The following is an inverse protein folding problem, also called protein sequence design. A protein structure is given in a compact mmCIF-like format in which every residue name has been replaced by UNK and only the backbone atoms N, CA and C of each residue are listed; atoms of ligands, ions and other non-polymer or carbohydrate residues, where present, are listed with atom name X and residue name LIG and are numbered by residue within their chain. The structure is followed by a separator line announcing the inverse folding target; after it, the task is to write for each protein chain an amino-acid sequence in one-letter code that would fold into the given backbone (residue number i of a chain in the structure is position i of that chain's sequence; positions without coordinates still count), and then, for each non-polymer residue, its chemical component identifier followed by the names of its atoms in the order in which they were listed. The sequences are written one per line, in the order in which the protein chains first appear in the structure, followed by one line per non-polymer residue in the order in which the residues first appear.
data_IF_761629690059
#
_entry.id   IF_761629690059
#
_cell.length_a   1.000
_cell.length_b   1.000
_cell.length_c   1.000
_cell.angle_alpha   90.00
_cell.angle_beta   90.00
_cell.angle_gamma   90.00
#
_symmetry.space_group_name_H-M   'P 1'
#
loop_
_entity.id
_entity.type
_entity.pdbx_description
1 polymer ?
#
# COMPACT_ATOMS: atom_id res chain seq x y z
N UNK A 1 9.01 10.89 -36.83
CA UNK A 1 9.61 10.45 -35.57
C UNK A 1 8.69 11.00 -33.93
N UNK A 2 7.63 11.53 -33.99
CA UNK A 2 6.99 11.87 -32.60
C UNK A 2 6.17 10.94 -32.14
N UNK A 3 5.64 10.00 -32.89
CA UNK A 3 4.71 8.83 -32.53
C UNK A 3 5.55 7.56 -31.38
N UNK A 4 6.97 7.71 -31.96
CA UNK A 4 7.75 6.43 -31.79
C UNK A 4 8.14 6.83 -30.58
N UNK A 5 8.74 8.08 -30.22
CA UNK A 5 9.40 8.78 -28.96
C UNK A 5 8.05 8.83 -28.60
N UNK A 6 6.96 8.86 -28.45
CA UNK A 6 5.73 8.97 -27.15
C UNK A 6 5.71 7.63 -27.04
N UNK A 7 5.34 6.14 -27.85
CA UNK A 7 5.19 5.09 -27.25
C UNK A 7 6.82 4.51 -26.81
N UNK A 8 7.94 4.74 -27.22
CA UNK A 8 9.16 4.38 -26.51
C UNK A 8 9.00 5.20 -25.11
N UNK A 9 8.54 6.48 -24.67
CA UNK A 9 8.18 7.07 -23.12
C UNK A 9 6.98 6.35 -22.44
N UNK A 10 6.08 5.76 -23.41
CA UNK A 10 5.16 5.21 -22.62
C UNK A 10 5.40 3.69 -21.91
N UNK A 11 6.51 2.80 -22.96
CA UNK A 11 6.80 1.72 -22.47
C UNK A 11 7.77 1.38 -21.64
N UNK A 12 8.30 2.69 -21.23
CA UNK A 12 9.76 3.22 -20.33
C UNK A 12 8.61 3.54 -18.43
N UNK A 13 7.46 4.09 -19.29
CA UNK A 13 6.59 4.32 -17.76
C UNK A 13 5.99 2.91 -17.42
N UNK A 14 5.12 2.63 -18.33
CA UNK A 14 4.91 0.79 -18.22
C UNK A 14 5.91 -0.11 -16.85
N UNK A 15 7.18 -0.01 -17.55
CA UNK A 15 8.40 -1.08 -17.55
C UNK A 15 9.07 0.02 -15.91
N UNK A 16 8.86 1.11 -15.64
CA UNK A 16 9.18 1.75 -14.69
C UNK A 16 8.05 1.23 -13.04
N UNK A 17 7.01 1.31 -13.83
CA UNK A 17 5.57 1.30 -12.93
C UNK A 17 5.81 -0.56 -12.46
N UNK A 18 6.23 -1.28 -13.35
CA UNK A 18 6.00 -2.80 -12.88
C UNK A 18 7.07 -3.10 -12.23
N UNK A 19 8.11 -2.23 -12.10
CA UNK A 19 9.50 -2.46 -11.10
C UNK A 19 9.05 -2.09 -9.87
N UNK A 20 8.15 -0.82 -9.82
CA UNK A 20 8.03 -0.18 -8.29
C UNK A 20 7.03 -1.49 -7.82
N UNK A 21 6.30 -1.59 -8.54
CA UNK A 21 4.93 -2.90 -8.46
C UNK A 21 5.69 -4.08 -7.89
N UNK A 22 6.64 -4.47 -8.12
CA UNK A 22 7.14 -5.69 -8.03
C UNK A 22 7.79 -5.88 -7.08
N UNK A 23 8.97 -4.25 -6.33
CA UNK A 23 9.18 -4.39 -5.46
C UNK A 23 7.92 -4.40 -3.69
N UNK A 24 7.10 -3.42 -4.31
CA UNK A 24 5.79 -3.42 -3.01
C UNK A 24 5.14 -4.21 -2.95
N UNK A 25 5.19 -5.52 -3.74
CA UNK A 25 4.58 -6.85 -4.07
C UNK A 25 5.33 -7.65 -2.80
N UNK A 26 6.98 -7.27 -2.59
CA UNK A 26 7.96 -8.08 -2.15
C UNK A 26 7.53 -7.85 -0.63
N UNK A 27 7.52 -6.38 -0.48
CA UNK A 27 7.43 -5.69 0.38
C UNK A 27 5.94 -6.39 1.16
N UNK A 28 5.04 -6.61 1.01
CA UNK A 28 3.94 -6.87 1.27
C UNK A 28 3.84 -8.77 1.84
N UNK A 29 4.62 -9.32 0.76
CA UNK A 29 4.72 -10.76 0.92
C UNK A 29 5.37 -10.83 2.68
N UNK A 30 6.81 -9.91 2.37
CA UNK A 30 7.53 -10.14 3.92
C UNK A 30 6.86 -9.63 5.16
N UNK A 31 6.03 -8.71 5.10
CA UNK A 31 5.12 -8.10 6.22
C UNK A 31 4.51 -9.69 6.63
N UNK A 32 4.05 -10.05 5.48
CA UNK A 32 2.83 -11.04 5.86
C UNK A 32 3.63 -12.67 6.76
N UNK A 33 5.00 -13.00 5.94
CA UNK A 33 5.58 -13.89 6.25
C UNK A 33 6.11 -13.59 7.80
N UNK A 34 6.88 -12.45 7.67
CA UNK A 34 6.26 -11.98 9.21
C UNK A 34 5.87 -12.20 10.03
N UNK A 35 4.80 -11.99 9.73
CA UNK A 35 3.52 -11.61 10.92
C UNK A 35 3.01 -13.02 11.06
N UNK A 36 2.96 -13.82 9.94
CA UNK A 36 2.37 -15.16 9.83
C UNK A 36 2.94 -16.44 10.71
N UNK A 37 4.68 -15.75 10.35
CA UNK A 37 5.19 -17.28 11.38
C UNK A 37 4.91 -17.14 12.27
N UNK A 38 4.64 -16.34 13.56
CA UNK A 38 4.30 -16.89 14.69
C UNK A 38 2.98 -17.56 15.17
N UNK A 39 1.91 -17.37 14.25
CA UNK A 39 0.72 -17.59 14.54
C UNK A 39 0.58 -19.39 13.57
N UNK A 40 1.40 -18.70 12.59
CA UNK A 40 1.54 -20.34 11.83
C UNK A 40 2.32 -21.61 12.52
N UNK A 41 3.27 -21.40 13.23
CA UNK A 41 4.38 -22.10 13.90
C UNK A 41 3.16 -22.23 15.14
N UNK A 42 2.60 -21.53 15.55
CA UNK A 42 1.95 -22.17 16.97
C UNK A 42 0.40 -23.07 16.69
N UNK A 43 0.18 -23.19 15.63
CA UNK A 43 -0.68 -23.86 14.72
C UNK A 43 -0.26 -25.61 14.28
N UNK A 44 1.21 -25.21 14.36
CA UNK A 44 2.05 -26.28 14.08
C UNK A 44 2.61 -27.11 15.24
N UNK A 45 2.70 -25.88 16.42
CA UNK A 45 3.21 -26.97 17.73
C UNK A 45 1.92 -27.50 18.50
N UNK A 46 0.80 -26.54 18.37
CA UNK A 46 -0.44 -27.29 18.82
C UNK A 46 -0.27 -28.90 18.14
N UNK A 47 -0.46 -28.70 16.94
CA UNK A 47 -0.82 -30.36 16.40
C UNK A 47 0.25 -31.30 16.62
N UNK A 48 1.37 -31.25 16.76
CA UNK A 48 2.25 -31.70 17.06
C UNK A 48 2.28 -32.05 18.79
N UNK A 49 2.29 -31.08 19.47
CA UNK A 49 1.79 -31.64 21.06
C UNK A 49 0.56 -32.70 20.87
N UNK A 50 -0.36 -32.32 19.83
CA UNK A 50 -1.65 -33.15 20.52
C UNK A 50 -0.72 -35.10 19.76
N UNK A 51 -0.28 -34.74 18.65
CA UNK A 51 0.07 -36.22 17.73
C UNK A 51 0.98 -36.86 18.61
N UNK A 52 2.22 -36.50 18.81
CA UNK A 52 3.15 -37.00 19.36
C UNK A 52 3.16 -37.81 20.54
N UNK A 53 1.94 -37.63 21.61
CA UNK A 53 1.94 -38.40 22.89
C UNK A 53 1.43 -39.17 22.45
N UNK A 54 0.61 -39.27 21.34
CA UNK A 54 -0.19 -40.68 21.21
C UNK A 54 0.72 -41.95 20.62
N UNK A 55 1.12 -41.72 19.91
CA UNK A 55 2.75 -42.79 19.43
C UNK A 55 2.92 -43.57 20.05
N UNK A 56 2.82 -43.18 21.97
CA UNK A 56 3.06 -44.34 22.44
C UNK A 56 1.96 -44.95 23.08
N UNK A 57 0.58 -44.60 22.57
CA UNK A 57 -0.34 -45.78 23.34
C UNK A 57 -0.34 -46.90 22.66
N UNK A 58 -0.67 -48.23 23.76
CA UNK A 58 -0.27 -49.54 23.43
C UNK A 58 -1.06 -50.28 22.25
N UNK A 59 -0.77 -50.87 21.12
CA UNK A 59 -1.31 -51.67 20.27
C UNK A 59 -1.25 -51.54 19.03
N UNK A 60 -0.33 -50.76 18.49
CA UNK A 60 0.08 -49.93 17.19
C UNK A 60 0.92 -50.13 16.74
N UNK A 61 1.97 -50.86 15.50
CA UNK A 61 3.22 -50.77 15.55
C UNK A 61 3.23 -49.99 14.27
N UNK A 62 2.40 -49.78 13.72
CA UNK A 62 2.06 -49.04 12.15
C UNK A 62 1.50 -47.38 12.22
N UNK A 63 0.62 -47.45 13.78
CA UNK A 63 0.24 -46.50 13.73
C UNK A 63 1.35 -45.17 14.90
N UNK A 64 1.94 -45.96 15.46
CA UNK A 64 2.90 -45.25 15.93
C UNK A 64 4.02 -44.77 15.26
N UNK A 65 4.53 -45.61 14.01
CA UNK A 65 4.62 -44.67 13.21
C UNK A 65 4.74 -43.44 12.42
N UNK A 66 3.52 -43.93 11.86
CA UNK A 66 2.83 -42.76 11.36
C UNK A 66 2.22 -41.46 12.31
N UNK A 67 1.77 -41.62 13.39
CA UNK A 67 2.10 -40.85 14.08
C UNK A 67 3.47 -40.08 14.34
N UNK A 68 4.23 -40.44 14.53
CA UNK A 68 4.84 -39.82 14.53
C UNK A 68 6.27 -38.85 13.59
N UNK A 69 5.74 -39.90 12.27
CA UNK A 69 5.76 -39.27 10.83
C UNK A 69 5.25 -37.54 10.72
N UNK A 70 4.02 -38.17 11.07
CA UNK A 70 2.81 -36.63 10.86
C UNK A 70 3.37 -35.51 12.22
N UNK A 71 3.58 -35.94 13.34
CA UNK A 71 3.65 -35.20 14.77
C UNK A 71 5.53 -33.89 14.34
N UNK A 72 6.33 -34.76 14.06
CA UNK A 72 7.88 -34.68 13.17
C UNK A 72 7.37 -33.53 12.17
N UNK A 73 7.04 -33.71 11.18
CA UNK A 73 6.82 -32.97 10.32
C UNK A 73 6.35 -32.05 10.61
N UNK A 74 4.88 -31.69 11.89
CA UNK A 74 4.66 -30.50 11.87
C UNK A 74 5.67 -29.61 12.72
N UNK A 75 6.30 -30.62 13.78
CA UNK A 75 7.15 -29.55 14.49
C UNK A 75 8.64 -28.71 13.40
N UNK A 76 8.78 -29.56 12.65
CA UNK A 76 9.82 -29.47 11.60
C UNK A 76 9.21 -28.04 10.88
N UNK A 77 7.97 -27.84 10.03
CA UNK A 77 6.99 -27.18 9.79
C UNK A 77 7.21 -25.97 10.63
N UNK A 78 6.91 -25.94 12.05
CA UNK A 78 7.21 -24.88 12.65
C UNK A 78 8.05 -24.46 13.04
N UNK A 79 9.32 -24.99 13.30
CA UNK A 79 10.49 -24.76 12.85
C UNK A 79 11.15 -23.72 12.46
N UNK A 80 10.83 -24.30 11.05
CA UNK A 80 10.58 -23.58 9.22
C UNK A 80 10.25 -22.00 9.41
N UNK A 81 9.06 -22.02 9.65
CA UNK A 81 8.17 -21.17 9.65
C UNK A 81 8.68 -20.29 10.38
N UNK A 82 9.07 -20.09 11.54
CA UNK A 82 10.28 -19.45 12.64
C UNK A 82 11.33 -18.46 11.89
N UNK A 83 12.15 -19.48 10.98
CA UNK A 83 13.62 -19.50 10.53
C UNK A 83 12.99 -17.97 9.51
N UNK A 84 11.89 -18.71 8.31
CA UNK A 84 11.21 -18.03 7.61
C UNK A 84 10.92 -16.36 7.75
N UNK A 85 10.04 -16.37 8.96
CA UNK A 85 9.73 -15.20 9.73
C UNK A 85 11.04 -14.36 10.29
N UNK A 86 11.97 -14.92 10.68
CA UNK A 86 13.26 -14.22 11.46
C UNK A 86 13.90 -13.64 9.95
N UNK A 87 14.29 -14.64 8.88
CA UNK A 87 14.51 -14.23 7.15
C UNK A 87 14.32 -12.93 7.05
N UNK A 88 12.56 -12.80 6.68
CA UNK A 88 11.39 -11.97 6.56
C UNK A 88 11.97 -10.80 7.60
N UNK A 89 11.83 -10.74 8.08
CA UNK A 89 12.14 -9.59 9.61
C UNK A 89 13.48 -8.94 9.18
N UNK A 90 14.53 -9.98 9.13
CA UNK A 90 16.08 -9.38 8.32
C UNK A 90 15.83 -9.19 7.11
N UNK A 91 15.21 -9.14 6.59
CA UNK A 91 15.10 -8.96 4.97
C UNK A 91 14.45 -7.33 4.89
N UNK A 92 13.52 -7.09 5.69
CA UNK A 92 12.81 -5.76 6.08
C UNK A 92 13.32 -4.73 6.65
N UNK A 93 14.27 -4.99 7.80
CA UNK A 93 15.13 -4.20 8.17
C UNK A 93 16.15 -3.87 8.16
N UNK A 94 17.37 -4.93 7.25
CA UNK A 94 18.10 -4.58 6.36
C UNK A 94 18.26 -4.59 4.89
N UNK A 95 17.82 -5.25 4.24
CA UNK A 95 17.88 -4.90 2.90
C UNK A 95 16.48 -5.23 1.54
N UNK A 96 15.55 -4.17 2.60
CA UNK A 96 13.92 -4.57 2.02
C UNK A 96 14.07 -4.62 0.57
N UNK A 97 14.79 -4.29 0.03
CA UNK A 97 15.12 -4.20 -2.38
C UNK A 97 16.26 -5.70 -2.08
N UNK A 98 16.53 -6.13 -1.19
CA UNK A 98 17.47 -7.01 -1.81
C UNK A 98 17.35 -8.47 -2.79
N UNK A 99 18.10 -9.06 -2.78
CA UNK A 99 17.80 -10.60 -3.25
C UNK A 99 16.71 -11.19 -2.42
N UNK A 100 16.87 -11.32 -1.38
CA UNK A 100 16.30 -12.21 0.05
C UNK A 100 14.79 -11.95 -0.12
N UNK A 101 14.78 -10.39 -0.38
CA UNK A 101 13.31 -10.08 -0.06
C UNK A 101 12.61 -10.45 -1.56
N UNK A 102 12.96 -10.86 -2.63
CA UNK A 102 12.30 -11.32 -4.36
C UNK A 102 12.00 -12.57 -3.71
N UNK A 103 13.60 -13.52 -3.35
CA UNK A 103 13.40 -14.91 -3.73
C UNK A 103 12.14 -15.50 -2.02
N UNK A 104 12.78 -14.96 -1.28
CA UNK A 104 11.96 -15.38 0.45
C UNK A 104 10.31 -16.08 0.18
N UNK A 105 9.81 -15.27 -0.57
CA UNK A 105 8.22 -15.55 -0.72
C UNK A 105 8.20 -16.88 -1.38
N UNK A 106 8.99 -16.93 -2.41
CA UNK A 106 9.16 -17.77 -3.47
C UNK A 106 8.90 -19.33 -2.89
N UNK A 107 10.44 -19.77 -1.66
CA UNK A 107 10.52 -20.29 -1.15
C UNK A 107 9.80 -20.93 0.19
N UNK A 108 9.21 -19.80 0.90
CA UNK A 108 8.12 -19.99 1.47
C UNK A 108 7.12 -20.92 0.65
N UNK A 109 6.56 -20.44 -0.33
CA UNK A 109 5.44 -21.27 -1.31
C UNK A 109 5.69 -22.69 -1.26
N UNK A 110 7.23 -22.56 -1.91
CA UNK A 110 7.56 -24.08 -1.90
C UNK A 110 7.35 -25.18 -0.87
N UNK A 111 8.35 -25.01 -0.15
CA UNK A 111 8.23 -25.10 1.41
C UNK A 111 7.13 -26.21 2.28
N UNK A 112 6.05 -24.58 2.06
CA UNK A 112 4.61 -24.94 2.30
C UNK A 112 3.78 -25.94 2.07
N UNK A 113 3.86 -25.75 0.45
CA UNK A 113 3.35 -26.67 -0.39
C UNK A 113 3.99 -28.31 -0.29
N UNK A 114 5.02 -28.30 -0.48
CA UNK A 114 6.25 -29.68 -0.08
C UNK A 114 5.48 -30.05 0.79
N UNK A 115 5.57 -29.59 2.34
CA UNK A 115 5.05 -29.96 3.44
C UNK A 115 3.66 -30.22 3.45
N UNK A 116 2.68 -29.41 2.86
CA UNK A 116 1.19 -30.40 2.63
C UNK A 116 1.22 -31.60 2.08
N UNK A 117 2.11 -31.50 0.66
CA UNK A 117 2.01 -32.72 0.13
C UNK A 117 2.35 -34.09 0.87
N UNK A 118 3.59 -33.93 1.59
CA UNK A 118 4.28 -34.66 2.56
C UNK A 118 3.42 -35.35 3.50
N UNK A 119 2.60 -34.43 4.23
CA UNK A 119 1.47 -34.61 5.42
C UNK A 119 0.25 -35.78 4.70
N UNK A 120 -0.08 -34.81 3.53
CA UNK A 120 -0.80 -36.33 2.56
C UNK A 120 -0.50 -36.96 2.45
N UNK A 121 0.72 -37.52 1.93
CA UNK A 121 1.22 -38.67 1.80
C UNK A 121 1.49 -39.42 2.74
N UNK A 122 1.69 -39.29 3.97
CA UNK A 122 1.95 -39.98 5.31
C UNK A 122 0.75 -40.24 5.53
N UNK A 123 -0.55 -39.37 5.41
CA UNK A 123 -2.13 -39.52 6.23
C UNK A 123 -2.62 -40.69 4.42
N UNK A 124 -2.07 -40.52 3.58
CA UNK A 124 -3.10 -41.77 2.57
C UNK A 124 -2.24 -42.88 3.28
N UNK A 125 -1.06 -43.26 4.10
CA UNK A 125 -0.96 -44.35 4.74
C UNK A 125 -1.93 -45.32 5.09
N UNK A 126 -2.44 -44.39 6.24
CA UNK A 126 -3.31 -44.91 7.06
C UNK A 126 -4.89 -44.44 7.24
N UNK A 127 -5.10 -43.10 6.95
CA UNK A 127 -6.62 -42.45 6.61
C UNK A 127 -6.21 -41.71 5.26
N UNK A 128 -7.31 -42.16 4.52
CA UNK A 128 -7.06 -41.19 3.35
C UNK A 128 -7.62 -39.77 2.85
N UNK A 129 -6.67 -38.64 3.73
CA UNK A 129 -6.82 -37.56 4.09
C UNK A 129 -6.50 -36.57 3.13
N UNK A 130 -7.37 -35.26 2.06
CA UNK A 130 -6.60 -34.67 1.12
C UNK A 130 -6.51 -32.98 2.32
N UNK A 131 -6.81 -32.94 3.20
CA UNK A 131 -6.76 -31.39 4.19
C UNK A 131 -5.88 -30.86 4.24
N UNK A 132 -4.30 -31.79 4.61
CA UNK A 132 -2.88 -30.91 4.77
C UNK A 132 -2.81 -30.12 3.85
N UNK A 133 -2.86 -30.58 2.27
CA UNK A 133 -2.48 -30.21 0.81
C UNK A 133 -3.48 -29.17 0.86
N UNK A 134 -4.83 -29.26 1.07
CA UNK A 134 -5.94 -28.40 0.96
C UNK A 134 -5.49 -27.11 2.04
N UNK A 135 -5.10 -27.66 3.13
CA UNK A 135 -4.71 -25.82 3.87
C UNK A 135 -3.13 -25.36 3.25
N UNK A 136 -2.31 -26.12 2.67
CA UNK A 136 -1.17 -25.45 2.77
C UNK A 136 -1.58 -24.62 1.42
N UNK A 137 -2.13 -25.37 0.44
CA UNK A 137 -2.63 -24.61 -0.90
C UNK A 137 -3.46 -23.38 -0.49
N UNK A 138 -4.18 -23.28 0.21
CA UNK A 138 -5.24 -22.21 0.63
C UNK A 138 -4.36 -21.12 1.24
N UNK A 139 -3.46 -21.54 2.26
CA UNK A 139 -2.48 -20.87 2.93
C UNK A 139 -1.64 -19.78 2.04
N UNK A 140 -1.20 -20.39 1.36
CA UNK A 140 -0.24 -19.59 0.23
C UNK A 140 -0.95 -19.12 -1.20
N UNK A 141 -2.54 -19.30 -1.06
CA UNK A 141 -3.13 -18.83 -2.15
C UNK A 141 -3.46 -17.57 -1.71
N UNK A 142 -3.53 -17.44 -0.32
CA UNK A 142 -4.00 -16.13 0.20
C UNK A 142 -3.19 -15.23 0.46
N UNK A 143 -2.09 -15.65 1.14
CA UNK A 143 -1.43 -14.66 2.33
C UNK A 143 -0.09 -14.87 1.13
N UNK A 144 0.27 -15.39 0.19
CA UNK A 144 1.62 -14.94 -1.03
C UNK A 144 1.08 -14.28 -2.12
N UNK A 145 1.60 -13.58 -2.35
CA UNK A 145 0.92 -12.94 -3.47
C UNK A 145 2.30 -13.09 -4.56
N UNK A 146 2.34 -14.48 -5.15
CA UNK A 146 3.07 -14.67 -6.13
C UNK A 146 2.72 -13.85 -7.37
N UNK A 147 3.25 -13.94 -8.88
CA UNK A 147 2.95 -13.52 -9.85
C UNK A 147 2.31 -14.44 -10.49
N UNK A 148 1.22 -14.97 -11.53
CA UNK A 148 0.37 -15.48 -11.83
C UNK A 148 1.49 -16.75 -12.58
N UNK A 149 2.19 -15.98 -13.61
CA UNK A 149 3.46 -17.54 -14.16
C UNK A 149 4.11 -18.19 -12.94
N UNK A 150 4.49 -17.72 -11.75
CA UNK A 150 5.12 -18.67 -10.95
C UNK A 150 3.95 -19.15 -9.89
N UNK A 151 2.75 -18.81 -9.58
CA UNK A 151 1.98 -19.25 -8.93
C UNK A 151 1.70 -20.53 -9.96
N UNK A 152 1.31 -20.62 -11.24
CA UNK A 152 0.97 -21.35 -12.24
C UNK A 152 1.99 -22.61 -12.17
N UNK A 153 3.64 -22.02 -12.49
CA UNK A 153 4.51 -23.07 -12.18
C UNK A 153 4.28 -24.11 -11.04
N UNK A 154 4.06 -23.09 -9.59
CA UNK A 154 4.14 -24.15 -8.88
C UNK A 154 3.00 -24.91 -8.34
N UNK A 155 1.73 -24.46 -8.34
CA UNK A 155 0.31 -25.09 -8.24
C UNK A 155 0.14 -26.33 -10.09
N UNK A 156 0.68 -26.36 -10.69
CA UNK A 156 0.55 -27.03 -11.73
C UNK A 156 1.73 -28.37 -11.79
N UNK A 157 3.00 -27.70 -11.09
CA UNK A 157 3.57 -28.75 -11.05
C UNK A 157 3.46 -29.48 -9.70
N UNK A 158 2.41 -28.80 -7.91
CA UNK A 158 1.94 -29.52 -7.35
C UNK A 158 1.12 -30.83 -7.37
N UNK A 159 -0.04 -30.19 -8.57
CA UNK A 159 -0.81 -30.97 -9.02
C UNK A 159 -0.14 -32.27 -9.85
N UNK A 160 1.04 -32.51 -10.62
CA UNK A 160 1.51 -33.07 -11.46
C UNK A 160 2.25 -34.05 -10.91
N UNK A 161 2.77 -33.66 -9.47
CA UNK A 161 3.42 -34.60 -8.51
C UNK A 161 2.77 -35.05 -7.27
N UNK A 162 1.74 -34.24 -7.19
CA UNK A 162 0.77 -35.55 -6.21
C UNK A 162 0.02 -36.34 -6.98
N UNK A 163 -0.62 -36.09 -8.51
CA UNK A 163 -0.93 -37.26 -9.02
C UNK A 163 -0.25 -37.86 -9.38
N UNK A 164 1.41 -38.26 -9.61
CA UNK A 164 1.99 -39.12 -9.56
C UNK A 164 2.37 -39.96 -8.87
N UNK A 165 2.65 -39.42 -7.53
CA UNK A 165 3.14 -40.29 -6.21
C UNK A 165 2.05 -40.97 -5.41
N UNK A 166 0.47 -40.42 -5.56
CA UNK A 166 -0.51 -40.95 -4.86
C UNK A 166 -0.52 -42.71 -5.57
N UNK A 167 -0.25 -42.90 -6.11
CA UNK A 167 -0.41 -44.70 -6.56
C UNK A 167 0.81 -45.74 -5.58
N UNK A 168 1.93 -44.49 -4.96
CA UNK A 168 2.51 -45.24 -4.22
C UNK A 168 1.93 -45.35 -2.98
N UNK A 169 1.24 -44.55 -2.43
CA UNK A 169 0.72 -45.09 -1.45
C UNK A 169 -0.97 -45.62 -0.74
N UNK A 170 -1.50 -45.40 -2.69
CA UNK A 170 -2.87 -45.64 -2.13
C UNK A 170 -3.30 -46.99 -3.30
N UNK A 171 -3.41 -47.82 -2.91
CA UNK A 171 -3.18 -49.05 -4.09
C UNK A 171 -5.16 -49.64 -4.43
N UNK A 172 -6.07 -49.35 -3.10
CA UNK A 172 -7.61 -49.14 -3.43
C UNK A 172 -7.91 -47.91 -4.56
N UNK A 173 -8.60 -49.13 -5.78
CA UNK A 173 -8.52 -48.32 -7.19
C UNK A 173 -9.47 -47.19 -7.28
N UNK A 174 -10.81 -47.27 -6.32
CA UNK A 174 -11.98 -46.44 -6.06
C UNK A 174 -11.34 -45.43 -4.99
N UNK A 175 -10.34 -45.41 -3.68
CA UNK A 175 -9.73 -44.57 -3.00
C UNK A 175 -8.99 -44.04 -3.74
N UNK A 176 -8.07 -44.46 -4.71
CA UNK A 176 -7.01 -43.56 -5.57
C UNK A 176 -7.89 -42.88 -6.47
N UNK A 177 -8.77 -43.24 -7.16
CA UNK A 177 -9.45 -42.16 -7.87
C UNK A 177 -9.61 -40.77 -7.28
N UNK A 178 -10.64 -41.03 -5.93
CA UNK A 178 -10.83 -39.68 -5.38
C UNK A 178 -9.42 -38.60 -4.83
N UNK A 179 -8.59 -39.70 -4.47
CA UNK A 179 -7.28 -38.84 -4.00
C UNK A 179 -7.11 -38.12 -5.11
N UNK A 180 -6.96 -38.68 -6.52
CA UNK A 180 -6.65 -37.90 -8.09
C UNK A 180 -7.49 -37.09 -8.24
N UNK A 181 -8.25 -37.00 -8.05
CA UNK A 181 -9.59 -35.59 -8.01
C UNK A 181 -8.98 -34.84 -7.22
N UNK A 182 -8.88 -35.04 -5.94
CA UNK A 182 -8.37 -33.92 -4.96
C UNK A 182 -6.84 -33.51 -5.10
N UNK A 183 -6.23 -33.91 -6.01
CA UNK A 183 -4.59 -33.59 -6.22
C UNK A 183 -4.89 -32.91 -7.46
N UNK A 184 -5.67 -32.99 -8.25
CA UNK A 184 -5.71 -32.00 -9.53
C UNK A 184 -6.50 -30.36 -8.90
N UNK A 185 -8.02 -31.11 -7.90
CA UNK A 185 -9.27 -30.24 -7.47
C UNK A 185 -8.04 -28.75 -6.77
N UNK A 186 -7.09 -29.46 -5.56
CA UNK A 186 -6.69 -28.50 -4.88
C UNK A 186 -5.81 -27.63 -5.23
N UNK A 187 -5.05 -28.17 -6.21
CA UNK A 187 -3.45 -27.01 -6.45
C UNK A 187 -4.26 -26.12 -7.41
N UNK A 188 -5.44 -26.46 -8.70
CA UNK A 188 -5.76 -25.84 -9.69
C UNK A 188 -7.14 -24.55 -8.63
N UNK A 189 -7.62 -24.96 -7.69
CA UNK A 189 -8.59 -24.04 -6.84
C UNK A 189 -7.31 -23.08 -6.16
N UNK A 190 -6.20 -23.65 -5.33
CA UNK A 190 -4.96 -22.62 -5.03
C UNK A 190 -4.61 -22.07 -5.95
N UNK A 191 -4.36 -22.37 -7.90
CA UNK A 191 -3.94 -21.35 -8.28
C UNK A 191 -5.01 -20.33 -9.04
N UNK A 192 -6.09 -20.42 -8.48
CA UNK A 192 -6.96 -19.55 -8.89
C UNK A 192 -7.49 -18.54 -7.43
N UNK A 193 -7.32 -18.86 -6.68
CA UNK A 193 -7.39 -17.67 -5.33
C UNK A 193 -5.90 -17.22 -5.44
N UNK A 194 -4.50 -18.03 -5.85
CA UNK A 194 -3.46 -17.43 -5.94
C UNK A 194 -3.43 -15.89 -6.83
N UNK A 195 -4.02 -16.62 -8.02
CA UNK A 195 -4.12 -15.06 -9.39
C UNK A 195 -4.98 -14.34 -8.66
N UNK A 196 -6.63 -14.73 -7.98
CA UNK A 196 -6.99 -13.72 -7.41
C UNK A 196 -6.59 -12.84 -6.70
N UNK A 197 -5.62 -13.17 -5.53
CA UNK A 197 -5.19 -12.53 -4.24
C UNK A 197 -4.40 -11.19 -4.97
N UNK A 198 -3.37 -11.76 -6.21
CA UNK A 198 -2.53 -11.26 -6.80
C UNK A 198 -2.98 -10.04 -7.27
N UNK A 199 -3.99 -9.82 -7.70
CA UNK A 199 -4.94 -8.97 -9.05
C UNK A 199 -5.78 -8.15 -8.12
N UNK A 200 -6.00 -8.50 -6.39
CA UNK A 200 -6.92 -7.68 -6.02
C UNK A 200 -5.72 -6.71 -4.85
N UNK A 201 -4.30 -7.26 -4.96
CA UNK A 201 -3.45 -6.55 -4.40
C UNK A 201 -2.60 -5.78 -5.39
N UNK A 202 -2.36 -5.93 -6.42
CA UNK A 202 -2.27 -4.78 -6.82
C UNK A 202 -2.86 -3.95 -8.01
N UNK A 203 -4.46 -4.34 -7.70
CA UNK A 203 -5.44 -3.11 -7.92
C UNK A 203 -5.55 -2.59 -6.67
N UNK A 204 -5.15 -2.96 -5.08
CA UNK A 204 -5.31 -1.83 -4.30
C UNK A 204 -4.09 -1.02 -4.14
N UNK A 205 -2.69 -1.39 -4.99
CA UNK A 205 -1.93 -0.60 -4.47
C UNK A 205 -1.80 0.55 -5.74
N UNK A 206 -2.46 -0.06 -6.65
CA UNK A 206 -2.67 1.39 -8.08
C UNK A 206 -3.83 2.29 -7.75
N UNK A 207 -4.86 1.72 -6.93
CA UNK A 207 -6.16 2.64 -6.26
C UNK A 207 -5.27 3.70 -5.22
N UNK A 208 -4.28 3.07 -4.31
CA UNK A 208 -3.90 3.86 -3.23
C UNK A 208 -2.55 4.85 -4.30
N UNK A 209 -2.15 4.61 -4.77
CA UNK A 209 -1.83 5.94 -5.86
C UNK A 209 -2.08 6.68 -6.15
N UNK A 210 -3.27 6.42 -7.37
CA UNK A 210 -4.26 7.25 -7.72
C UNK A 210 -4.79 8.41 -7.02
N UNK A 211 -5.27 7.44 -5.38
CA UNK A 211 -5.99 8.38 -4.50
C UNK A 211 -5.34 9.74 -4.03
N UNK A 212 -3.48 9.00 -3.91
CA UNK A 212 -2.93 9.98 -3.55
C UNK A 212 -2.02 11.20 -4.06
N UNK A 213 -2.49 11.29 -5.24
CA UNK A 213 -2.67 12.18 -6.64
C UNK A 213 -3.84 12.90 -6.86
N UNK A 214 -4.88 12.17 -6.69
CA UNK A 214 -5.92 13.17 -7.15
C UNK A 214 -6.32 13.91 -5.31
N UNK A 215 -5.73 13.53 -4.19
CA UNK A 215 -5.36 14.40 -3.23
C UNK A 215 -5.07 15.29 -3.25
N UNK A 216 -3.50 15.25 -3.52
CA UNK A 216 -2.54 16.49 -3.71
C UNK A 216 -2.91 17.39 -5.03
N UNK A 217 -3.80 16.91 -5.95
CA UNK A 217 -4.52 17.77 -6.89
C UNK A 217 -5.24 18.91 -6.20
N UNK A 218 -5.95 18.00 -6.16
CA UNK A 218 -7.42 18.42 -5.10
C UNK A 218 -7.13 19.66 -3.88
N UNK A 219 -5.55 19.39 -3.05
CA UNK A 219 -5.34 20.48 -2.06
C UNK A 219 -4.62 21.30 -3.34
N UNK A 220 -4.00 21.46 -4.09
CA UNK A 220 -3.43 22.36 -5.24
C UNK A 220 -4.71 23.60 -5.42
N UNK A 221 -5.59 22.80 -5.59
CA UNK A 221 -6.49 23.51 -6.12
C UNK A 221 -7.69 24.01 -5.77
N UNK A 222 -8.09 23.44 -4.02
CA UNK A 222 -8.38 24.23 -2.59
C UNK A 222 -7.42 25.87 -2.36
N UNK A 223 -6.08 25.64 -2.50
CA UNK A 223 -5.12 26.52 -1.91
C UNK A 223 -5.34 27.48 -2.98
N UNK A 224 -5.50 27.59 -4.34
CA UNK A 224 -6.02 28.21 -5.29
C UNK A 224 -6.97 28.83 -5.51
N UNK A 225 -8.33 28.78 -4.78
CA UNK A 225 -9.49 28.77 -4.94
C UNK A 225 -9.18 29.76 -3.45
N UNK A 226 -8.77 29.56 -2.36
CA UNK A 226 -8.69 30.11 -1.43
C UNK A 226 -7.73 31.18 -1.35
N UNK A 227 -6.79 31.02 -2.62
CA UNK A 227 -5.35 32.64 -2.87
C UNK A 227 -6.86 33.04 -3.52
N UNK A 228 -7.54 32.90 -4.79
CA UNK A 228 -8.94 34.03 -5.01
C UNK A 228 -9.45 34.26 -4.30
N UNK A 229 -10.29 33.91 -3.17
CA UNK A 229 -11.35 33.68 -2.48
C UNK A 229 -10.71 35.36 -1.43
N UNK A 230 -9.29 35.32 -1.27
CA UNK A 230 -9.25 36.16 -0.07
C UNK A 230 -8.08 37.26 -0.65
N UNK A 231 -7.37 36.87 -1.58
CA UNK A 231 -6.23 37.85 -2.16
C UNK A 231 -7.02 38.10 -3.43
N UNK A 232 -6.13 39.53 -3.84
CA UNK A 232 -5.79 40.34 -4.52
C UNK A 232 -5.00 40.24 -5.87
N UNK A 233 -5.43 39.61 -7.29
CA UNK A 233 -4.96 38.86 -7.97
C UNK A 233 -3.38 39.69 -8.24
N UNK A 234 -3.09 40.54 -8.43
CA UNK A 234 -2.76 41.64 -9.25
C UNK A 234 -1.68 41.30 -8.12
N UNK A 235 -1.76 42.20 -6.79
CA UNK A 235 -0.91 42.76 -5.73
C UNK A 235 -0.55 41.37 -4.32
N UNK A 236 -1.23 40.63 -4.53
CA UNK A 236 -1.46 39.78 -3.45
C UNK A 236 -2.29 39.99 -1.93
N UNK A 237 -2.10 41.17 -1.71
CA UNK A 237 -2.96 41.99 -0.68
C UNK A 237 -4.41 41.04 -0.41
N UNK A 238 -4.62 40.89 1.26
CA UNK A 238 -6.10 41.22 1.07
C UNK A 238 -6.80 42.14 0.20
N UNK A 239 -8.44 40.75 -0.73
CA UNK A 239 -9.19 41.71 -1.30
C UNK A 239 -10.27 42.80 -0.44
N UNK A 240 -10.70 43.39 -0.98
CA UNK A 240 -11.65 43.63 -0.49
C UNK A 240 -13.02 43.37 0.88
N UNK A 241 -13.17 41.74 0.06
CA UNK A 241 -14.42 40.93 0.87
C UNK A 241 -13.00 40.46 2.07
N UNK A 242 -12.29 39.94 1.82
CA UNK A 242 -11.41 39.51 3.04
C UNK A 242 -11.48 40.84 4.04
N UNK A 243 -11.04 41.64 3.65
CA UNK A 243 -10.59 43.08 4.47
C UNK A 243 -11.61 43.08 4.96
N UNK A 244 -13.00 43.52 4.23
CA UNK A 244 -13.87 43.34 5.45
C UNK A 244 -14.43 42.11 6.37
N UNK A 245 -14.43 41.70 5.61
CA UNK A 245 -14.74 40.18 7.02
C UNK A 245 -13.17 40.61 8.30
N UNK A 246 -12.20 40.68 7.93
CA UNK A 246 -11.71 40.83 9.11
C UNK A 246 -11.39 42.23 10.33
N UNK A 247 -12.01 43.00 9.63
CA UNK A 247 -12.29 44.80 9.83
C UNK A 247 -13.49 44.21 10.82
N UNK A 248 -14.45 43.77 10.17
CA UNK A 248 -15.92 43.62 11.44
C UNK A 248 -15.77 42.64 12.99
N UNK A 249 -14.64 41.74 12.14
CA UNK A 249 -13.86 40.62 13.54
C UNK A 249 -13.38 41.85 14.47
N UNK A 250 -12.52 42.90 14.18
CA UNK A 250 -11.32 43.37 14.77
C UNK A 250 -12.38 44.85 15.23
N UNK A 251 -13.21 45.21 14.87
CA UNK A 251 -14.25 46.02 15.31
C UNK A 251 -15.22 45.42 16.26
N UNK A 252 -15.25 44.20 16.62
CA UNK A 252 -15.87 43.58 17.72
C UNK A 252 -15.10 43.55 19.55
N UNK A 253 -13.60 43.02 18.52
CA UNK A 253 -12.98 42.94 19.67
C UNK A 253 -12.50 44.53 20.71
N UNK A 254 -12.27 45.65 19.39
CA UNK A 254 -11.73 47.29 19.77
C UNK A 254 -13.21 47.29 20.71
N UNK A 255 -14.11 47.02 20.64
CA UNK A 255 -15.37 47.13 21.40
C UNK A 255 -15.33 46.25 22.64
N UNK A 256 -15.55 45.47 22.81
CA UNK A 256 -14.92 44.39 23.73
C UNK A 256 -14.00 44.59 24.89
N UNK A 257 -12.93 45.12 24.29
CA UNK A 257 -11.51 45.55 25.42
C UNK A 257 -11.10 47.00 25.35
N UNK A 258 -12.21 48.36 24.90
CA UNK A 258 -12.16 49.25 24.65
C UNK A 258 -10.61 49.90 24.23
N UNK A 259 -9.70 48.66 23.25
CA UNK A 259 -8.72 49.84 22.52
C UNK A 259 -9.17 50.35 21.28
N UNK A 260 -8.30 51.32 21.17
CA UNK A 260 -8.55 52.35 19.76
C UNK A 260 -8.11 51.69 18.74
N UNK A 261 -8.34 51.23 17.61
CA UNK A 261 -8.07 50.92 16.51
C UNK A 261 -8.74 52.12 15.15
N UNK A 262 -7.46 52.42 14.18
CA UNK A 262 -7.42 53.04 13.30
C UNK A 262 -7.67 52.61 11.82
N UNK A 263 -8.17 53.44 10.83
CA UNK A 263 -7.93 53.00 9.98
C UNK A 263 -7.60 53.98 8.47
N UNK A 264 -6.70 53.49 7.62
CA UNK A 264 -5.93 54.71 5.80
C UNK A 264 -6.70 54.28 5.21
N UNK A 265 -7.41 54.90 4.78
CA UNK A 265 -7.31 54.44 3.18
C UNK A 265 -6.62 55.85 2.24
N UNK A 266 -6.16 54.88 1.48
CA UNK A 266 -5.01 55.25 0.48
C UNK A 266 -5.39 55.26 -1.14
N UNK A 267 -5.14 56.52 -1.66
CA UNK A 267 -5.47 56.00 -3.34
C UNK A 267 -4.23 56.91 -3.65
N UNK A 268 -3.59 56.56 -4.90
CA UNK A 268 -2.87 56.87 -5.94
C UNK A 268 -3.01 58.11 -6.45
N UNK A 269 -2.46 59.33 -6.44
CA UNK A 269 -2.59 60.27 -6.96
C UNK A 269 -1.87 60.25 -8.26
N UNK A 270 -3.01 60.76 -9.47
CA UNK A 270 -2.53 61.06 -10.94
C UNK A 270 -2.05 59.05 -11.67
N UNK A 271 -2.49 58.26 -11.08
CA UNK A 271 -2.43 56.92 -11.41
C UNK A 271 -2.66 56.61 -12.50
N UNK A 272 -3.75 56.87 -13.48
CA UNK A 272 -4.00 57.26 -14.53
C UNK A 272 -3.01 57.47 -15.63
N UNK A 273 -2.77 58.67 -15.35
CA UNK A 273 -1.40 59.58 -16.35
C UNK A 273 -0.07 58.57 -16.45
N UNK A 274 -0.06 57.62 -15.50
CA UNK A 274 1.23 56.49 -15.15
C UNK A 274 0.59 55.20 -16.82
N UNK A 275 -0.92 54.97 -16.29
CA UNK A 275 -1.01 54.07 -17.29
C UNK A 275 -1.44 54.78 -18.34
N UNK A 276 -1.60 55.78 -18.78
CA UNK A 276 -1.83 56.56 -19.97
C UNK A 276 -0.58 57.09 -20.93
N UNK A 277 0.43 57.51 -20.22
CA UNK A 277 1.90 57.66 -20.68
C UNK A 277 2.39 56.34 -20.91
N UNK A 278 2.66 54.66 -20.06
CA UNK A 278 3.49 54.09 -19.96
C UNK A 278 2.70 52.63 -19.58
N UNK A 279 1.89 52.79 -20.17
CA UNK A 279 0.67 51.68 -20.80
C UNK A 279 0.80 50.78 -19.44
N UNK A 280 -0.31 49.97 -19.12
CA UNK A 280 -1.28 49.32 -17.92
C UNK A 280 0.01 48.26 -17.37
N UNK A 281 1.06 47.41 -17.89
CA UNK A 281 1.76 46.93 -17.14
C UNK A 281 3.01 47.63 -16.25
N UNK A 282 3.13 49.06 -16.53
CA UNK A 282 3.71 49.55 -16.07
C UNK A 282 2.91 50.10 -14.54
N UNK A 283 1.60 50.71 -14.74
CA UNK A 283 0.70 50.37 -13.59
C UNK A 283 0.60 49.48 -12.98
N UNK A 284 0.78 48.42 -13.51
CA UNK A 284 0.32 47.14 -12.80
C UNK A 284 1.84 46.96 -11.49
N UNK A 285 3.12 47.40 -12.37
CA UNK A 285 4.28 46.86 -11.41
C UNK A 285 4.53 48.02 -10.39
N UNK A 286 3.83 49.58 -10.24
CA UNK A 286 3.51 50.40 -9.70
C UNK A 286 2.55 49.95 -8.36
N UNK A 287 1.60 49.63 -8.39
CA UNK A 287 0.46 48.74 -7.77
C UNK A 287 1.45 47.43 -6.74
N UNK A 288 1.84 46.91 -7.63
CA UNK A 288 2.60 45.98 -6.90
C UNK A 288 3.98 46.10 -6.04
N UNK A 289 4.39 47.28 -6.42
CA UNK A 289 5.51 47.84 -5.49
C UNK A 289 4.97 48.71 -4.39
N UNK A 290 4.16 49.57 -4.38
CA UNK A 290 3.22 49.98 -3.27
C UNK A 290 2.37 49.17 -2.38
N UNK A 291 2.08 48.06 -2.64
CA UNK A 291 1.42 47.04 -2.42
C UNK A 291 2.83 46.48 -1.11
N UNK A 292 4.07 46.18 -2.00
CA UNK A 292 5.16 45.76 -1.23
C UNK A 292 5.35 46.69 -0.32
N UNK A 293 5.46 48.16 -0.34
CA UNK A 293 5.64 48.98 0.57
C UNK A 293 5.08 49.18 1.40
N UNK A 294 3.59 48.82 1.17
CA UNK A 294 2.39 48.94 2.41
C UNK A 294 2.65 47.60 3.36
N UNK A 295 2.99 46.55 3.10
CA UNK A 295 3.68 45.55 4.13
C UNK A 295 4.48 45.69 4.77
N UNK A 296 5.85 45.82 4.08
CA UNK A 296 7.31 46.24 4.94
C UNK A 296 6.37 47.60 6.18
N UNK A 297 5.95 48.03 5.49
CA UNK A 297 6.28 49.70 7.12
C UNK A 297 5.12 49.72 7.56
N UNK A 298 4.15 48.08 7.87
CA UNK A 298 3.02 47.71 8.71
C UNK A 298 3.37 47.01 9.79
N UNK A 299 2.84 46.59 10.78
CA UNK A 299 3.46 45.73 11.76
C UNK A 299 2.72 44.47 11.27
N UNK A 300 3.07 43.71 11.94
CA UNK A 300 2.30 41.87 11.70
C UNK A 300 1.19 41.46 12.58
N UNK A 301 0.37 42.69 13.38
CA UNK A 301 -0.79 42.79 13.66
C UNK A 301 -1.87 43.37 12.21
N UNK A 302 -1.35 43.94 11.58
CA UNK A 302 -2.05 45.14 10.77
C UNK A 302 -2.57 44.67 9.42
N UNK A 303 -3.45 44.97 8.88
CA UNK A 303 -4.22 44.34 7.77
C UNK A 303 -4.19 45.68 6.63
N UNK A 304 -3.32 44.92 5.55
CA UNK A 304 -3.15 45.72 4.88
C UNK A 304 -3.89 44.79 3.16
N UNK A 305 -4.51 45.80 2.74
CA UNK A 305 -6.14 45.17 1.60
C UNK A 305 -5.86 45.97 0.53
N UNK A 306 -5.92 45.84 -0.97
CA UNK A 306 -6.47 46.59 -2.01
C UNK A 306 -8.14 46.90 -2.08
N UNK A 307 -8.57 47.50 -2.16
CA UNK A 307 -9.95 47.61 -2.76
C UNK A 307 -10.80 47.40 -3.88
N UNK A 308 -10.01 48.01 -4.98
CA UNK A 308 -10.06 47.99 -6.46
C UNK A 308 -8.72 48.98 -7.05
N UNK A 309 -8.99 48.71 -8.40
CA UNK A 309 -8.25 50.13 -9.17
C UNK A 309 -6.80 50.36 -8.30
N UNK A 310 -6.85 51.89 -8.08
CA UNK A 310 -5.41 52.28 -7.31
C UNK A 310 -5.93 52.29 -5.97
N UNK A 311 -6.72 52.03 -5.48
CA UNK A 311 -7.29 52.45 -3.82
C UNK A 311 -7.14 51.14 -3.01
N UNK A 312 -6.24 51.62 -1.81
CA UNK A 312 -5.49 50.74 -0.96
C UNK A 312 -6.14 51.15 0.71
N UNK A 313 -6.11 50.16 1.72
CA UNK A 313 -6.91 50.57 2.95
C UNK A 313 -5.86 49.41 3.96
N UNK A 314 -5.96 50.20 4.82
CA UNK A 314 -4.87 49.60 6.17
C UNK A 314 -5.70 49.37 7.28
N UNK A 315 -5.67 48.75 8.41
CA UNK A 315 -6.47 48.94 9.29
C UNK A 315 -5.22 48.32 10.64
N UNK A 316 -5.40 48.88 11.24
CA UNK A 316 -4.11 49.02 12.88
C UNK A 316 -5.03 49.18 14.28
N UNK A 317 -4.79 47.73 14.28
CA UNK A 317 -5.84 47.22 15.83
C UNK A 317 -5.48 48.54 16.98
#
# INVERSE_FOLDING_TARGET
MARLSSWLHQLRLAAADDVLMREQMALDNLRQIRFGAALISGLYLVASALLLPQAWTPGSGVRMGWQLAVGLTHLGSALLTLVMGALAHRALTRQPHGRLARVLPVAVAVLTLLSGLVLTLFYQWVEPKTSPMALAALGVALLIYLRPVVAAALFLSLAAVGFALLPWTQHDPALLASARVSALAIPLTGLAFSVLSWRRNRLRILLARSLAQANEALALKQAELERMAWHDGLTGLCNRSEFMRRAGLELLRAQRHRHATSLLLLDLDDFKQVNDGWGHPVGDAVLCRIAALLQEQVRSSDLVARLGGEEFIVLLP
#
